data_IF_485564641581
#
_entry.id   IF_485564641581
#
_cell.length_a   1.000
_cell.length_b   1.000
_cell.length_c   1.000
_cell.angle_alpha   90.00
_cell.angle_beta   90.00
_cell.angle_gamma   90.00
#
_symmetry.space_group_name_H-M   'P 1'
#
loop_
_entity.id
_entity.type
_entity.pdbx_description
1 polymer ?
#
# COMPACT_ATOMS: atom_id res chain seq x y z
N UNK A 1 7.27 -8.50 -8.87
CA UNK A 1 7.26 -8.40 -7.13
C UNK A 1 8.27 -9.28 -6.48
N UNK A 2 9.59 -9.09 -7.12
CA UNK A 2 10.07 -9.93 -5.97
C UNK A 2 10.42 -10.30 -5.03
N UNK A 3 10.09 -9.44 -3.95
CA UNK A 3 9.78 -9.65 -2.78
C UNK A 3 9.21 -10.65 -2.48
N UNK A 4 8.28 -11.23 -3.14
CA UNK A 4 7.06 -12.63 -2.71
C UNK A 4 8.29 -13.68 -2.95
N UNK A 5 9.73 -13.46 -2.99
CA UNK A 5 10.62 -14.82 -3.33
C UNK A 5 11.44 -14.65 -2.12
N UNK A 6 11.37 -13.71 -1.25
CA UNK A 6 11.43 -13.77 0.17
C UNK A 6 11.06 -14.05 0.91
N UNK A 7 9.61 -14.57 1.23
CA UNK A 7 8.61 -15.09 1.70
C UNK A 7 9.08 -16.43 2.33
N UNK A 8 8.61 -16.73 3.81
CA UNK A 8 8.93 -17.91 3.83
C UNK A 8 8.43 -19.04 3.31
N UNK A 9 9.47 -20.22 2.84
CA UNK A 9 8.85 -21.32 2.20
C UNK A 9 7.68 -22.41 2.68
N UNK A 10 7.74 -21.85 4.42
CA UNK A 10 6.74 -22.98 5.07
C UNK A 10 5.45 -21.90 4.45
N UNK A 11 4.58 -22.96 4.51
CA UNK A 11 2.82 -22.80 4.32
C UNK A 11 2.77 -21.58 5.46
N UNK A 12 2.35 -20.26 4.79
CA UNK A 12 1.58 -19.47 5.80
C UNK A 12 0.00 -19.31 5.29
N UNK A 13 -0.86 -19.16 6.52
CA UNK A 13 -1.61 -19.79 6.67
C UNK A 13 -2.89 -18.77 6.17
N UNK A 14 -2.63 -17.39 5.85
CA UNK A 14 -3.36 -16.16 5.84
C UNK A 14 -2.39 -16.29 4.27
N UNK A 15 -1.78 -16.81 3.48
CA UNK A 15 -1.76 -16.65 1.65
C UNK A 15 -1.13 -17.90 1.24
N UNK A 16 -2.46 -18.14 0.60
CA UNK A 16 -2.42 -19.42 -0.22
C UNK A 16 -1.94 -19.04 -1.61
N UNK A 17 -1.06 -20.60 -1.98
CA UNK A 17 -0.52 -20.46 -3.28
C UNK A 17 -1.09 -20.06 -4.31
N UNK A 18 -2.51 -20.04 -4.88
CA UNK A 18 -3.45 -19.78 -5.59
C UNK A 18 -3.24 -17.82 -5.28
N UNK A 19 -3.56 -17.54 -4.04
CA UNK A 19 -3.92 -15.91 -3.89
C UNK A 19 -2.49 -15.35 -4.61
N UNK A 20 -0.82 -15.66 -3.96
CA UNK A 20 -0.16 -15.70 -4.49
C UNK A 20 0.22 -15.63 -6.03
N UNK A 21 -0.20 -16.42 -6.79
CA UNK A 21 -0.20 -16.74 -8.20
C UNK A 21 -0.94 -16.11 -9.04
N UNK A 22 -2.57 -15.54 -8.26
CA UNK A 22 -3.37 -14.22 -8.95
C UNK A 22 -2.55 -12.88 -8.39
N UNK A 23 -1.98 -12.95 -7.33
CA UNK A 23 -1.29 -11.58 -7.31
C UNK A 23 0.14 -11.45 -8.50
N UNK A 24 0.52 -12.06 -8.49
CA UNK A 24 1.74 -12.29 -9.71
C UNK A 24 0.93 -11.60 -11.34
N UNK A 25 0.17 -12.77 -10.99
CA UNK A 25 -0.95 -12.83 -12.75
C UNK A 25 -1.64 -11.32 -13.01
N UNK A 26 -2.04 -10.71 -12.23
CA UNK A 26 -2.87 -9.43 -12.47
C UNK A 26 -1.96 -8.47 -12.68
N UNK A 27 -1.00 -8.38 -11.35
CA UNK A 27 0.08 -7.26 -11.37
C UNK A 27 0.88 -7.10 -13.38
N UNK A 28 1.09 -8.44 -13.51
CA UNK A 28 1.96 -8.59 -14.74
C UNK A 28 0.81 -8.07 -15.98
N UNK A 29 -0.15 -8.12 -15.35
CA UNK A 29 -1.27 -7.83 -16.73
C UNK A 29 -1.20 -6.04 -16.78
N UNK A 30 -1.17 -5.41 -15.72
CA UNK A 30 -1.04 -4.16 -15.47
C UNK A 30 0.57 -3.94 -16.06
N UNK A 31 1.40 -4.31 -15.28
CA UNK A 31 3.03 -3.46 -15.32
C UNK A 31 3.10 -3.85 -17.46
N UNK A 32 2.46 -4.25 -18.47
CA UNK A 32 2.25 -4.84 -19.77
C UNK A 32 1.90 -3.69 -20.00
N UNK A 33 0.67 -3.17 -19.51
CA UNK A 33 0.03 -1.74 -19.99
C UNK A 33 0.61 -0.50 -19.99
N UNK A 34 1.47 -0.55 -19.03
CA UNK A 34 2.42 0.31 -18.56
C UNK A 34 4.07 0.73 -19.00
N UNK A 35 4.25 -0.71 -19.74
CA UNK A 35 5.80 -1.04 -19.79
C UNK A 35 6.03 0.12 -21.07
N UNK A 36 5.05 0.67 -22.55
CA UNK A 36 5.01 1.57 -23.36
C UNK A 36 4.54 2.72 -22.72
N UNK A 37 4.50 3.41 -21.46
CA UNK A 37 3.84 4.47 -21.38
C UNK A 37 4.74 5.72 -20.06
N UNK A 38 5.86 6.10 -21.19
CA UNK A 38 6.91 6.83 -21.37
C UNK A 38 6.92 8.31 -21.19
N UNK A 39 5.67 8.83 -20.97
CA UNK A 39 4.85 9.97 -20.83
C UNK A 39 4.78 10.42 -19.60
N UNK A 40 4.89 8.92 -18.64
CA UNK A 40 4.36 9.51 -16.51
C UNK A 40 5.85 9.13 -16.41
N UNK A 41 7.12 8.99 -17.35
CA UNK A 41 8.28 8.90 -16.74
C UNK A 41 9.20 9.97 -16.26
N UNK A 42 8.98 10.27 -14.35
CA UNK A 42 9.28 11.37 -14.23
C UNK A 42 10.59 10.91 -12.98
N UNK A 43 11.09 11.71 -12.53
CA UNK A 43 11.76 11.66 -11.33
C UNK A 43 11.45 11.14 -10.30
N UNK A 44 11.76 10.44 -9.72
CA UNK A 44 11.18 9.56 -8.54
C UNK A 44 11.97 9.72 -7.27
N UNK A 45 11.87 9.40 -5.89
CA UNK A 45 12.34 9.32 -5.08
C UNK A 45 12.84 7.39 -4.97
N UNK A 46 11.79 6.65 -5.22
CA UNK A 46 12.00 5.27 -5.21
C UNK A 46 11.84 4.69 -4.26
N UNK A 47 11.89 5.52 -3.21
CA UNK A 47 11.68 4.35 -2.07
C UNK A 47 11.01 6.15 -0.26
N UNK A 48 9.48 6.43 -0.90
CA UNK A 48 9.26 7.59 -0.51
C UNK A 48 8.25 7.13 0.69
N UNK A 49 8.73 6.87 1.66
CA UNK A 49 7.81 6.25 3.18
C UNK A 49 8.51 7.01 4.18
N UNK A 50 7.66 7.68 5.06
CA UNK A 50 7.97 8.10 6.47
C UNK A 50 9.56 8.26 7.38
N UNK A 51 9.87 6.78 7.03
CA UNK A 51 11.35 6.71 7.69
C UNK A 51 12.48 7.11 6.76
N UNK A 52 12.40 7.49 5.89
CA UNK A 52 13.04 8.67 4.66
C UNK A 52 12.86 10.29 4.98
N UNK A 53 12.06 10.16 6.11
CA UNK A 53 11.84 11.99 5.91
C UNK A 53 12.13 12.04 7.36
N UNK A 54 13.43 12.90 7.27
CA UNK A 54 13.71 13.97 8.75
C UNK A 54 13.09 14.80 8.51
N UNK A 55 12.37 15.77 9.55
CA UNK A 55 11.92 16.50 10.40
C UNK A 55 12.53 17.57 11.26
N UNK A 56 12.93 18.69 10.88
CA UNK A 56 13.74 19.74 11.82
C UNK A 56 13.17 21.16 11.74
N UNK A 57 13.14 21.76 12.68
CA UNK A 57 13.52 23.40 12.62
C UNK A 57 13.96 23.85 11.58
N UNK A 58 13.03 24.96 10.14
CA UNK A 58 13.47 25.87 9.44
C UNK A 58 14.85 26.58 9.68
N UNK A 59 15.97 26.52 8.86
CA UNK A 59 16.46 27.54 9.66
C UNK A 59 16.84 28.84 9.02
N UNK A 60 16.98 29.06 10.27
CA UNK A 60 16.85 30.77 10.14
C UNK A 60 17.38 31.83 9.10
N UNK A 61 18.97 31.13 8.17
CA UNK A 61 19.57 31.82 7.88
C UNK A 61 19.43 30.93 5.97
N UNK A 62 18.27 30.13 5.74
CA UNK A 62 18.10 29.90 4.67
C UNK A 62 15.87 29.98 3.96
N UNK A 63 15.72 31.18 3.73
CA UNK A 63 14.67 31.15 3.86
C UNK A 63 13.52 29.73 2.97
N UNK A 64 14.18 29.53 1.91
CA UNK A 64 13.82 28.42 1.26
C UNK A 64 13.94 26.55 1.69
N UNK A 65 14.91 26.93 3.34
CA UNK A 65 14.61 25.62 4.15
C UNK A 65 12.69 25.49 4.92
N UNK A 66 12.31 24.37 4.19
CA UNK A 66 11.01 24.01 5.05
C UNK A 66 11.15 23.17 5.93
N UNK A 67 12.16 22.89 6.63
CA UNK A 67 12.48 21.57 7.77
C UNK A 67 12.39 20.66 7.55
N UNK A 68 12.35 19.83 5.81
CA UNK A 68 12.04 18.70 5.60
C UNK A 68 13.19 18.19 5.00
N UNK A 69 13.96 17.26 4.89
CA UNK A 69 15.00 16.56 4.65
C UNK A 69 14.27 15.18 3.72
N UNK A 70 14.62 14.27 2.76
CA UNK A 70 14.64 13.34 2.04
C UNK A 70 15.53 12.72 2.08
N UNK A 71 15.69 11.70 2.63
CA UNK A 71 16.98 10.47 2.88
C UNK A 71 16.68 9.45 2.25
N UNK A 72 18.12 8.45 1.47
CA UNK A 72 17.99 7.77 0.90
C UNK A 72 17.19 7.16 -0.39
N UNK A 73 17.49 8.54 -1.53
CA UNK A 73 16.65 8.40 -2.42
C UNK A 73 18.06 7.53 -3.40
N UNK A 74 18.47 6.58 -3.11
CA UNK A 74 19.54 6.10 -3.66
C UNK A 74 19.07 4.32 -4.81
N UNK A 75 17.85 4.55 -4.37
CA UNK A 75 17.71 3.18 -5.71
C UNK A 75 17.49 3.07 -7.55
N UNK A 76 16.67 4.53 -7.76
CA UNK A 76 16.64 4.72 -8.81
C UNK A 76 15.93 6.20 -9.22
N UNK A 77 16.39 6.98 -10.22
CA UNK A 77 15.87 7.80 -10.42
C UNK A 77 14.80 8.45 -11.43
N UNK A 78 14.53 7.27 -12.03
CA UNK A 78 13.41 7.45 -12.98
C UNK A 78 12.25 6.61 -12.74
N UNK A 79 10.94 7.09 -13.21
CA UNK A 79 10.26 5.63 -12.37
C UNK A 79 8.64 6.53 -12.94
N UNK A 80 7.78 5.50 -12.62
CA UNK A 80 6.58 6.11 -12.04
C UNK A 80 6.00 7.06 -10.91
N UNK A 81 5.62 7.94 -11.10
CA UNK A 81 5.39 9.01 -9.78
C UNK A 81 4.11 7.86 -9.00
N UNK A 82 3.01 6.81 -9.08
CA UNK A 82 2.53 6.16 -7.74
C UNK A 82 3.40 5.42 -6.92
N UNK A 83 4.49 5.11 -7.38
CA UNK A 83 5.23 4.23 -6.64
C UNK A 83 5.47 5.14 -5.25
N UNK A 84 5.50 6.26 -5.46
CA UNK A 84 6.30 7.09 -4.52
C UNK A 84 4.70 7.49 -3.57
N UNK A 85 4.07 7.85 -4.21
CA UNK A 85 2.80 8.56 -4.18
C UNK A 85 2.15 7.21 -2.90
N UNK A 86 2.25 6.30 -3.31
CA UNK A 86 1.57 5.02 -3.00
C UNK A 86 2.84 4.08 -1.35
N UNK A 87 3.99 4.19 -1.73
CA UNK A 87 5.03 4.23 -0.71
C UNK A 87 4.94 4.72 0.29
N UNK A 88 4.26 6.37 0.54
CA UNK A 88 4.02 6.93 1.83
C UNK A 88 2.72 6.47 2.02
N UNK A 89 1.49 6.76 0.84
CA UNK A 89 0.09 6.35 1.36
C UNK A 89 -0.31 5.02 1.72
N UNK A 90 0.69 3.93 1.45
CA UNK A 90 0.04 2.34 2.08
C UNK A 90 0.43 2.57 3.67
N UNK A 91 1.20 2.87 4.00
CA UNK A 91 1.77 3.42 5.45
C UNK A 91 0.61 3.77 6.26
N UNK A 92 0.07 4.73 6.01
CA UNK A 92 -1.31 5.13 6.36
C UNK A 92 -2.18 4.42 6.52
N UNK A 93 -2.87 3.40 5.64
CA UNK A 93 -3.95 2.50 5.31
C UNK A 93 -3.36 1.73 6.15
N UNK A 94 -2.01 1.02 6.42
CA UNK A 94 -1.21 -0.51 6.89
C UNK A 94 -1.98 0.46 8.24
N UNK A 95 -1.73 1.44 9.04
CA UNK A 95 -1.69 1.33 10.27
C UNK A 95 -2.79 1.57 10.05
N UNK A 96 -3.89 2.62 9.96
CA UNK A 96 -5.55 1.90 10.37
C UNK A 96 -5.99 1.20 10.44
N UNK A 97 -5.44 0.13 9.62
CA UNK A 97 -5.36 -1.32 9.89
C UNK A 97 -5.34 -2.10 10.38
N UNK A 98 -4.34 -2.01 11.10
CA UNK A 98 -3.43 -2.74 12.31
C UNK A 98 -4.44 -1.84 13.38
N UNK A 99 -4.63 -0.58 13.90
CA UNK A 99 -5.44 -0.20 15.29
C UNK A 99 -6.64 -0.47 15.12
N UNK A 100 -6.82 -0.16 13.76
CA UNK A 100 -9.16 -0.51 13.71
C UNK A 100 -9.11 -1.32 12.85
N UNK A 101 -8.53 -2.10 12.29
CA UNK A 101 -9.45 -3.07 11.27
C UNK A 101 -10.08 -2.28 10.32
N UNK A 102 -9.97 -1.21 9.61
CA UNK A 102 -11.03 -0.71 8.98
C UNK A 102 -9.47 0.59 8.40
N UNK A 103 -10.07 1.16 7.61
CA UNK A 103 -9.04 2.44 6.90
C UNK A 103 -10.00 3.61 7.51
N UNK A 104 -9.94 4.13 8.67
CA UNK A 104 -10.91 5.35 9.42
C UNK A 104 -9.96 5.93 10.07
N UNK A 105 -10.48 7.22 10.83
CA UNK A 105 -9.62 7.87 11.61
C UNK A 105 -8.39 9.06 11.24
N UNK A 106 -7.76 8.96 11.75
CA UNK A 106 -6.41 10.05 11.60
C UNK A 106 -5.48 9.76 10.28
N UNK A 107 -5.51 8.27 10.67
CA UNK A 107 -4.54 8.01 9.27
C UNK A 107 -4.99 8.05 7.64
N UNK A 108 -6.42 7.60 8.25
CA UNK A 108 -7.60 8.06 6.72
C UNK A 108 -7.59 9.71 6.42
N UNK A 109 -7.28 10.20 7.42
CA UNK A 109 -7.52 11.86 7.28
C UNK A 109 -5.99 12.39 6.70
N UNK A 110 -4.82 11.47 7.37
CA UNK A 110 -3.66 12.25 6.76
C UNK A 110 -3.28 11.32 5.28
N UNK A 111 -4.07 9.93 5.18
CA UNK A 111 -4.13 9.53 3.66
C UNK A 111 -4.63 10.58 2.38
N UNK A 112 -6.01 10.97 3.19
CA UNK A 112 -7.06 11.66 2.21
C UNK A 112 -6.03 13.66 1.50
N UNK A 113 -5.48 13.98 2.86
CA UNK A 113 -5.02 15.09 2.38
C UNK A 113 -3.93 14.90 1.71
N UNK A 114 -2.63 13.48 2.03
CA UNK A 114 -1.95 13.59 1.12
C UNK A 114 -1.68 13.50 -0.57
N UNK A 115 -3.00 12.53 -0.96
CA UNK A 115 -3.68 11.99 -1.59
C UNK A 115 -4.14 13.18 -2.51
N UNK A 116 -5.24 13.47 -2.09
CA UNK A 116 -6.02 14.90 -2.54
C UNK A 116 -4.84 15.88 -3.24
N UNK A 117 -4.06 16.29 -2.27
CA UNK A 117 -2.79 17.18 -2.41
C UNK A 117 -2.43 17.01 -3.48
N UNK A 118 -1.62 15.84 -3.70
CA UNK A 118 -0.43 15.33 -5.11
C UNK A 118 -1.18 15.82 -6.23
N UNK A 119 -2.85 14.79 -6.22
CA UNK A 119 -3.13 14.76 -7.41
C UNK A 119 -4.48 16.12 -7.85
N UNK A 120 -4.01 17.09 -6.83
CA UNK A 120 -4.44 17.85 -7.15
C UNK A 120 -3.22 19.27 -7.57
N UNK A 121 -2.33 19.31 -7.12
CA UNK A 121 -0.51 20.11 -7.71
C UNK A 121 -0.46 19.68 -9.17
N UNK A 122 -0.54 18.02 -9.20
CA UNK A 122 -0.32 17.17 -10.40
C UNK A 122 -0.82 17.54 -11.70
N UNK A 123 -2.29 17.67 -10.77
CA UNK A 123 -3.59 16.65 -11.61
C UNK A 123 -3.39 15.83 -12.85
N UNK A 124 -3.12 14.79 -12.12
CA UNK A 124 -2.58 13.70 -12.50
C UNK A 124 -3.77 12.68 -12.04
N UNK A 125 -4.51 12.76 -12.97
CA UNK A 125 -6.10 11.93 -13.10
C UNK A 125 -5.74 10.48 -13.25
N UNK A 126 -4.50 10.24 -14.15
CA UNK A 126 -4.68 9.03 -14.80
C UNK A 126 -3.83 7.76 -13.50
N UNK A 127 -3.09 8.12 -12.36
CA UNK A 127 -2.88 7.40 -11.14
C UNK A 127 -3.66 7.00 -10.73
N UNK A 128 -4.63 7.04 -11.01
CA UNK A 128 -5.80 6.01 -10.37
C UNK A 128 -5.65 4.56 -10.93
N UNK A 129 -5.37 4.78 -12.11
CA UNK A 129 -5.34 3.36 -13.00
C UNK A 129 -3.75 3.04 -12.69
N UNK A 130 -3.03 3.32 -12.67
CA UNK A 130 -1.53 2.78 -12.17
C UNK A 130 -1.39 2.06 -10.99
N UNK A 131 -1.86 3.14 -9.75
CA UNK A 131 -2.16 2.43 -8.58
C UNK A 131 -1.61 1.17 -8.16
N UNK A 132 -2.65 0.65 -8.61
CA UNK A 132 -2.87 -1.18 -8.46
C UNK A 132 -1.91 -2.04 -8.12
N UNK A 133 -0.81 -2.06 -9.50
CA UNK A 133 0.02 -2.19 -9.52
C UNK A 133 1.58 -1.57 -8.14
N UNK A 134 1.68 -0.64 -7.77
CA UNK A 134 2.22 -0.04 -6.99
C UNK A 134 1.87 -0.30 -5.60
N UNK A 135 0.37 -0.27 -5.06
CA UNK A 135 -0.11 -0.71 -3.78
C UNK A 135 0.01 -2.29 -3.96
N UNK A 136 0.09 -3.32 -4.76
CA UNK A 136 0.26 -4.48 -4.75
C UNK A 136 1.50 -4.72 -4.20
N UNK A 137 2.39 -4.38 -4.82
CA UNK A 137 3.86 -4.55 -4.44
C UNK A 137 4.17 -3.91 -3.15
N UNK A 138 3.83 -3.01 -2.56
CA UNK A 138 3.92 -2.37 -1.20
C UNK A 138 2.91 -2.92 -0.49
N UNK A 139 2.18 -3.11 -0.69
CA UNK A 139 1.37 -4.24 -0.19
C UNK A 139 2.21 -5.60 0.62
N UNK A 140 2.74 -6.10 -0.69
CA UNK A 140 3.38 -7.62 -0.27
C UNK A 140 5.22 -7.09 0.68
N UNK A 141 5.50 -6.19 0.59
CA UNK A 141 6.42 -5.09 1.71
C UNK A 141 5.74 -5.09 2.84
N UNK A 142 4.72 -4.40 3.12
CA UNK A 142 4.06 -3.89 4.77
C UNK A 142 3.47 -5.59 4.99
N UNK A 143 3.13 -6.50 4.59
CA UNK A 143 3.11 -7.82 4.81
C UNK A 143 3.86 -8.69 5.15
N UNK A 144 4.81 -8.69 4.93
CA UNK A 144 6.02 -9.59 4.69
C UNK A 144 6.80 -9.95 5.98
N UNK A 145 6.79 -10.80 6.59
CA UNK A 145 7.10 -12.24 7.29
C UNK A 145 7.86 -11.51 8.26
N UNK A 146 8.86 -11.61 7.52
CA UNK A 146 10.28 -11.06 8.13
C UNK A 146 10.44 -9.52 8.29
N UNK A 147 9.97 -8.21 7.98
CA UNK A 147 10.17 -7.08 7.81
C UNK A 147 9.25 -6.68 9.12
N UNK A 148 8.04 -7.46 9.17
CA UNK A 148 7.62 -6.80 10.36
C UNK A 148 7.07 -8.03 11.10
N UNK A 149 7.48 -8.83 11.88
CA UNK A 149 7.63 -9.94 12.65
C UNK A 149 5.88 -10.17 13.65
N UNK A 150 5.59 -8.95 14.27
CA UNK A 150 4.95 -8.68 15.54
C UNK A 150 3.39 -8.61 14.59
N UNK A 151 3.10 -8.25 13.23
CA UNK A 151 2.15 -8.33 12.42
C UNK A 151 1.33 -9.50 12.52
N UNK A 152 -0.26 -9.94 12.98
CA UNK A 152 -1.16 -10.64 13.01
C UNK A 152 -1.25 -10.96 11.62
N UNK A 153 -1.87 -12.21 11.50
CA UNK A 153 -2.16 -12.71 10.10
C UNK A 153 -3.15 -12.07 9.79
N UNK A 154 -4.05 -11.50 10.51
CA UNK A 154 -5.78 -10.80 9.49
C UNK A 154 -5.12 -9.66 9.18
N UNK A 155 -4.25 -8.71 9.52
CA UNK A 155 -3.56 -7.50 8.86
C UNK A 155 -2.84 -8.03 7.58
N UNK A 156 -2.28 -9.04 7.57
CA UNK A 156 -1.58 -9.37 6.45
C UNK A 156 -2.22 -10.28 5.23
N UNK A 157 -2.98 -10.63 5.66
CA UNK A 157 -4.38 -11.03 4.84
C UNK A 157 -5.09 -10.28 4.05
N UNK A 158 -4.76 -8.97 5.36
CA UNK A 158 -6.49 -8.08 5.06
C UNK A 158 -5.56 -7.15 3.98
N UNK A 159 -3.99 -6.98 3.80
CA UNK A 159 -3.12 -6.00 2.92
C UNK A 159 -3.09 -6.75 1.93
N UNK A 160 -3.05 -7.84 1.48
CA UNK A 160 -2.91 -8.74 0.65
C UNK A 160 -4.06 -9.22 -0.28
N UNK A 161 -5.41 -8.94 0.39
CA UNK A 161 -6.51 -9.53 -0.08
C UNK A 161 -7.03 -8.16 -0.75
N UNK A 162 -6.88 -7.02 -0.42
CA UNK A 162 -6.78 -5.86 -0.56
C UNK A 162 -6.33 -5.37 -1.97
N UNK A 163 -4.86 -5.76 -2.23
CA UNK A 163 -3.88 -6.01 -3.12
C UNK A 163 -4.23 -6.65 -4.52
N UNK A 164 -5.28 -7.71 -4.36
CA UNK A 164 -5.66 -8.71 -4.86
C UNK A 164 -6.88 -7.82 -5.92
N UNK A 165 -7.67 -7.34 -4.82
CA UNK A 165 -8.82 -6.47 -5.05
C UNK A 165 -8.58 -5.93 -6.08
N UNK A 166 -8.03 -4.59 -5.69
CA UNK A 166 -7.80 -3.64 -6.48
C UNK A 166 -6.77 -3.99 -7.94
N UNK A 167 -6.16 -5.11 -8.04
CA UNK A 167 -5.82 -5.34 -9.18
C UNK A 167 -6.76 -6.16 -10.28
N UNK A 168 -7.37 -6.57 -9.50
CA UNK A 168 -8.67 -6.92 -10.37
C UNK A 168 -9.49 -6.14 -10.88
N UNK A 169 -9.73 -5.06 -10.12
CA UNK A 169 -10.59 -3.53 -10.24
C UNK A 169 -9.72 -2.89 -11.50
N UNK A 170 -7.99 -3.21 -11.49
CA UNK A 170 -7.60 -2.34 -12.61
C UNK A 170 -7.72 -0.64 -12.23
N UNK A 171 -8.05 0.12 -10.61
CA UNK A 171 -7.95 0.97 -10.70
C UNK A 171 -7.88 1.37 -8.99
N UNK A 172 -7.52 2.62 -8.64
CA UNK A 172 -7.98 2.86 -7.10
C UNK A 172 -8.94 3.86 -7.14
N UNK A 173 -9.85 3.39 -6.02
CA UNK A 173 -10.34 5.21 -5.08
C UNK A 173 -10.13 4.22 -3.57
N UNK A 174 -10.45 5.41 -3.16
CA UNK A 174 -10.64 5.26 -1.33
C UNK A 174 -12.18 4.29 -1.35
N UNK A 175 -13.00 4.57 -2.21
CA UNK A 175 -14.28 4.31 -2.09
C UNK A 175 -14.28 2.73 -2.54
N UNK A 176 -13.59 2.40 -3.48
CA UNK A 176 -13.10 0.80 -3.49
C UNK A 176 -12.41 0.31 -2.23
N UNK A 177 -11.54 1.18 -2.03
CA UNK A 177 -10.86 0.50 -0.90
C UNK A 177 -11.55 0.09 0.45
N UNK A 178 -12.56 0.97 1.11
CA UNK A 178 -13.92 0.93 1.91
C UNK A 178 -14.71 -0.34 1.04
N UNK A 179 -15.27 -0.40 -0.04
CA UNK A 179 -15.70 -1.45 -0.49
C UNK A 179 -15.27 -3.16 -0.13
N UNK A 180 -13.71 -3.27 -0.74
CA UNK A 180 -13.17 -4.30 -0.47
C UNK A 180 -13.42 -4.80 0.95
N UNK A 181 -12.75 -3.84 1.97
CA UNK A 181 -12.44 -4.14 3.28
C UNK A 181 -13.92 -4.42 3.61
N UNK A 182 -15.35 -3.68 3.57
CA UNK A 182 -16.54 -4.25 3.93
C UNK A 182 -16.92 -6.19 3.26
N UNK A 183 -16.57 -5.67 2.12
CA UNK A 183 -16.52 -7.35 1.20
C UNK A 183 -15.75 -8.57 2.41
N UNK A 184 -14.27 -8.03 3.15
CA UNK A 184 -14.19 -9.14 3.30
C UNK A 184 -14.40 -9.58 5.10
N UNK A 185 -14.91 -8.20 5.59
CA UNK A 185 -15.35 -8.16 7.07
C UNK A 185 -16.84 -9.10 6.42
N UNK A 186 -17.48 -8.93 5.92
CA UNK A 186 -18.77 -10.21 5.36
C UNK A 186 -18.42 -11.37 5.19
N UNK A 187 -17.36 -12.12 4.63
CA UNK A 187 -17.11 -12.76 4.40
C UNK A 187 -15.97 -13.77 6.07
N UNK A 188 -15.92 -13.14 6.65
CA UNK A 188 -15.81 -13.57 8.04
C UNK A 188 -16.38 -14.15 8.49
N UNK A 189 -16.08 -15.28 9.36
CA UNK A 189 -17.30 -16.72 10.06
C UNK A 189 -17.67 -15.38 11.19
N UNK A 190 -19.10 -15.54 11.62
CA UNK A 190 -19.26 -14.87 12.82
C UNK A 190 -18.46 -16.03 13.74
N UNK A 191 -17.70 -15.11 14.47
CA UNK A 191 -17.73 -16.03 15.85
C UNK A 191 -18.50 -15.90 17.01
N UNK A 192 -19.47 -16.88 16.15
CA UNK A 192 -20.39 -17.33 17.38
C UNK A 192 -20.10 -17.63 18.15
N UNK A 193 -20.89 -17.16 19.33
CA UNK A 193 -20.64 -18.04 20.79
C UNK A 193 -19.56 -19.16 20.60
N UNK A 194 -18.68 -19.87 21.28
CA UNK A 194 -18.66 -20.79 22.25
C UNK A 194 -19.01 -20.73 23.67
N UNK A 195 -19.98 -20.71 23.55
CA UNK A 195 -21.12 -20.56 24.63
C UNK A 195 -21.87 -22.01 24.98
N UNK A 196 -21.48 -22.76 24.72
CA UNK A 196 -22.02 -24.05 24.51
C UNK A 196 -21.70 -24.53 26.29
N UNK A 197 -23.33 -24.39 26.67
CA UNK A 197 -23.26 -24.94 28.16
C UNK A 197 -23.17 -26.87 28.11
N UNK A 198 -22.88 -27.15 29.28
CA UNK A 198 -23.06 -28.37 29.81
C UNK A 198 -21.31 -29.26 30.14
N UNK A 199 -21.23 -29.93 31.31
CA UNK A 199 -22.12 -30.09 32.54
C UNK A 199 -21.22 -29.86 33.49
#
# INVERSE_FOLDING_TARGET
MGVLDTYPKESLAWLTGKERAQLLYHAELLRQKLEDNHARLCRVHGDFHQHNIMLSEPSANDPADNGITLLDASRFIWGEPADDVICMGINYLHQAIRTTGRFTGPYRELFDEFYNTYVEASHDKAIEQVIPLFFAFRSVVVAHPVFIPDQSDDVRRTMVMLALGLLKEGRFSTRLVDRLLDTMAAQKPSTGDAGGAGA
#
